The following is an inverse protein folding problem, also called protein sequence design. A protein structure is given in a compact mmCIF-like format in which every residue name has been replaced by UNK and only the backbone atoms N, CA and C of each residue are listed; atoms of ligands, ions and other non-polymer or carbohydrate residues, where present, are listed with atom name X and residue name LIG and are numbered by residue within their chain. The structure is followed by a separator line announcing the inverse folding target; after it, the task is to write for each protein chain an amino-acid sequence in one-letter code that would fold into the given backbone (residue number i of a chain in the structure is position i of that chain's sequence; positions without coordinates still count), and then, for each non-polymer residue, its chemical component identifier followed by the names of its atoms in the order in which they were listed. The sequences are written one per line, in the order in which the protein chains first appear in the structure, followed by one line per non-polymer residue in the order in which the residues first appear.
data_IF_065910148738
#
_entry.id   IF_065910148738
#
_cell.length_a   1.000
_cell.length_b   1.000
_cell.length_c   1.000
_cell.angle_alpha   90.00
_cell.angle_beta   90.00
_cell.angle_gamma   90.00
#
_symmetry.space_group_name_H-M   'P 1'
#
loop_
_entity.id
_entity.type
_entity.pdbx_description
1 polymer ?
#
# COMPACT_ATOMS: atom_id res chain seq x y z
N UNK A 1 -9.90 0.26 22.37
CA UNK A 1 -8.97 1.46 21.43
C UNK A 1 -7.70 0.61 21.68
N UNK A 2 -7.50 -0.14 20.91
CA UNK A 2 -6.25 -1.05 20.40
C UNK A 2 -4.92 0.00 20.60
N UNK A 3 -3.53 0.39 20.87
CA UNK A 3 -2.61 1.35 20.58
C UNK A 3 -1.86 0.64 19.70
N UNK A 4 -1.94 0.50 18.07
CA UNK A 4 -1.82 0.72 17.15
C UNK A 4 0.15 1.19 17.20
N UNK A 5 1.09 0.27 17.61
CA UNK A 5 2.53 1.09 17.17
C UNK A 5 3.28 1.14 16.21
N UNK A 6 3.97 2.33 16.15
CA UNK A 6 5.35 2.57 15.04
C UNK A 6 6.56 1.34 14.96
N UNK A 7 6.74 1.36 13.83
CA UNK A 7 7.74 0.35 13.89
C UNK A 7 9.01 1.53 14.28
N UNK A 8 9.69 0.99 15.16
CA UNK A 8 11.53 1.24 15.12
C UNK A 8 11.92 1.38 14.09
N UNK A 9 12.84 2.09 13.64
CA UNK A 9 13.94 2.07 12.44
C UNK A 9 15.01 1.17 12.71
N UNK A 10 15.10 0.53 13.86
CA UNK A 10 16.51 0.20 14.64
C UNK A 10 16.07 -1.24 15.01
N UNK A 11 15.62 -2.22 14.26
CA UNK A 11 15.77 -3.41 14.38
C UNK A 11 16.79 -4.55 13.40
N UNK A 12 17.83 -4.79 13.84
CA UNK A 12 18.81 -5.71 12.75
C UNK A 12 18.49 -7.12 13.02
N UNK A 13 17.87 -7.65 11.96
CA UNK A 13 17.77 -8.80 11.86
C UNK A 13 17.69 -9.51 10.41
N UNK A 14 18.58 -10.11 10.27
CA UNK A 14 18.62 -11.06 8.78
C UNK A 14 17.45 -11.25 7.75
N UNK A 15 17.88 -10.58 6.70
CA UNK A 15 16.92 -10.74 5.43
C UNK A 15 15.62 -11.50 5.48
N UNK A 16 14.24 -10.47 5.64
CA UNK A 16 13.21 -10.66 4.50
C UNK A 16 12.93 -9.12 4.30
N UNK A 17 12.83 -8.88 3.24
CA UNK A 17 12.35 -7.42 3.06
C UNK A 17 10.97 -7.27 3.35
N UNK A 18 10.76 -6.26 5.22
CA UNK A 18 9.34 -6.13 5.06
C UNK A 18 8.63 -4.92 4.62
N UNK A 19 8.85 -4.81 3.98
CA UNK A 19 8.59 -3.46 2.51
C UNK A 19 9.48 -3.81 1.58
N UNK A 20 8.45 -3.12 0.24
CA UNK A 20 9.03 -2.68 -0.83
C UNK A 20 8.74 -0.99 -1.61
N UNK A 21 9.78 -0.66 -2.20
CA UNK A 21 9.67 0.98 -2.05
C UNK A 21 10.06 1.59 -1.25
N UNK A 22 10.26 2.72 -1.36
CA UNK A 22 10.80 4.20 -0.76
C UNK A 22 10.61 3.67 1.07
N UNK A 23 11.75 4.46 1.46
CA UNK A 23 12.21 4.33 2.80
C UNK A 23 11.98 5.65 3.67
N UNK A 24 11.42 6.58 2.85
CA UNK A 24 10.62 7.72 3.19
C UNK A 24 9.21 7.73 2.41
N UNK A 25 8.24 6.76 2.47
CA UNK A 25 7.32 6.88 2.09
C UNK A 25 5.89 7.78 2.01
N UNK A 26 5.24 8.78 1.07
CA UNK A 26 4.59 9.48 1.72
C UNK A 26 3.01 8.63 2.10
N UNK A 27 3.00 7.78 1.29
CA UNK A 27 1.99 6.60 1.38
C UNK A 27 2.16 4.82 1.72
N UNK A 28 1.70 4.38 2.55
CA UNK A 28 1.97 3.25 2.58
C UNK A 28 1.16 2.09 2.53
N UNK A 29 0.89 1.54 1.80
CA UNK A 29 0.02 0.11 1.74
C UNK A 29 0.56 -0.99 2.16
N UNK A 30 -0.06 -1.60 3.83
CA UNK A 30 -0.24 -2.49 3.95
C UNK A 30 -1.06 -3.55 3.58
N UNK A 31 -0.34 -4.81 3.73
CA UNK A 31 -0.38 -6.24 2.59
C UNK A 31 -0.32 -7.52 3.74
N UNK A 32 -1.45 -8.73 3.63
CA UNK A 32 -1.20 -9.98 4.60
C UNK A 32 -0.95 -10.89 3.32
N UNK A 33 0.04 -11.77 3.88
CA UNK A 33 -0.21 -12.81 2.90
C UNK A 33 0.27 -12.96 1.71
N UNK A 34 1.17 -11.14 1.01
CA UNK A 34 1.47 -11.59 -0.60
C UNK A 34 2.99 -10.55 0.08
N UNK A 35 4.11 -11.49 0.08
CA UNK A 35 5.32 -11.82 0.04
C UNK A 35 5.40 -11.76 -1.70
N UNK A 36 6.03 -10.62 -2.33
CA UNK A 36 6.43 -10.76 -3.87
C UNK A 36 7.26 -11.32 -3.83
N UNK A 37 8.03 -11.84 -5.06
CA UNK A 37 9.15 -12.29 -5.18
C UNK A 37 10.11 -10.70 -6.43
N UNK A 38 11.07 -10.78 -5.90
CA UNK A 38 11.74 -9.21 -6.39
C UNK A 38 12.95 -9.92 -7.65
N UNK A 39 12.55 -8.78 -8.76
CA UNK A 39 13.46 -9.06 -9.72
C UNK A 39 14.77 -8.50 -9.20
N UNK A 40 15.73 -9.15 -10.01
CA UNK A 40 17.20 -9.12 -9.92
C UNK A 40 17.48 -7.10 -10.25
N UNK A 41 18.67 -7.30 -9.00
CA UNK A 41 18.94 -5.57 -9.15
C UNK A 41 19.22 -4.85 -10.64
N UNK A 42 19.77 -5.33 -11.12
CA UNK A 42 20.16 -5.66 -12.59
C UNK A 42 19.46 -5.35 -13.54
N UNK A 43 17.93 -5.93 -13.40
CA UNK A 43 17.06 -5.69 -14.58
C UNK A 43 16.72 -4.55 -14.62
N UNK A 44 16.27 -4.32 -16.85
CA UNK A 44 16.72 -3.22 -17.24
C UNK A 44 14.69 -2.78 -17.46
N UNK A 45 13.60 -4.07 -16.83
CA UNK A 45 12.13 -3.50 -16.78
C UNK A 45 11.97 -4.20 -15.38
N UNK A 46 12.79 -3.81 -14.61
CA UNK A 46 11.62 -4.45 -12.61
C UNK A 46 10.63 -4.64 -12.76
N UNK A 47 9.67 -3.66 -13.00
CA UNK A 47 8.73 -3.38 -13.14
C UNK A 47 7.78 -5.30 -13.76
N UNK A 48 7.79 -5.30 -15.09
CA UNK A 48 7.96 -5.99 -16.00
C UNK A 48 8.17 -7.17 -15.21
N UNK A 49 9.61 -6.91 -15.18
CA UNK A 49 10.05 -8.72 -14.45
C UNK A 49 9.00 -9.06 -13.09
N UNK A 50 8.89 -8.25 -12.28
CA UNK A 50 7.72 -8.19 -11.33
C UNK A 50 6.60 -8.83 -11.30
N UNK A 51 5.82 -8.44 -12.11
CA UNK A 51 4.72 -8.84 -12.81
C UNK A 51 4.94 -9.92 -13.31
N UNK A 52 5.74 -10.30 -14.09
CA UNK A 52 5.96 -11.79 -14.24
C UNK A 52 6.25 -12.91 -13.48
N UNK A 53 7.06 -12.42 -12.85
CA UNK A 53 7.62 -13.86 -11.50
C UNK A 53 6.27 -13.10 -10.12
N UNK A 54 5.28 -12.47 -9.85
CA UNK A 54 4.31 -12.49 -8.80
C UNK A 54 2.74 -12.68 -9.44
N UNK A 55 2.78 -12.61 -11.34
CA UNK A 55 1.36 -12.60 -11.72
C UNK A 55 0.43 -11.58 -11.32
N UNK A 56 -0.57 -12.13 -12.22
CA UNK A 56 -1.51 -10.72 -12.50
C UNK A 56 -1.82 -10.30 -10.84
N UNK A 57 -2.13 -10.99 -9.45
CA UNK A 57 -2.67 -10.87 -8.44
C UNK A 57 -1.62 -9.19 -7.54
N UNK A 58 -0.02 -9.04 -8.10
CA UNK A 58 0.26 -7.61 -8.18
C UNK A 58 0.06 -6.88 -8.91
N UNK A 59 -0.03 -7.46 -10.23
CA UNK A 59 -0.20 -6.36 -11.20
C UNK A 59 -1.54 -5.49 -10.51
N UNK A 60 -2.74 -6.19 -9.93
CA UNK A 60 -3.80 -5.52 -9.66
C UNK A 60 -3.67 -4.47 -8.47
N UNK A 61 -2.44 -5.31 -7.45
CA UNK A 61 -2.28 -4.51 -6.88
C UNK A 61 -1.69 -2.78 -6.86
N UNK A 62 -0.80 -3.13 -7.46
CA UNK A 62 0.53 -2.08 -7.93
C UNK A 62 -0.34 -0.89 -9.32
N UNK A 63 -1.46 -1.31 -9.93
CA UNK A 63 -2.83 -0.84 -10.61
C UNK A 63 -3.41 0.48 -9.66
N UNK A 64 -3.69 -0.55 -8.31
CA UNK A 64 -4.97 0.07 -7.44
C UNK A 64 -4.26 1.55 -7.26
N UNK A 65 -2.94 0.98 -6.17
CA UNK A 65 -2.10 1.73 -6.06
C UNK A 65 -1.59 2.91 -6.38
N UNK A 66 -0.76 2.57 -7.50
CA UNK A 66 -0.93 3.71 -8.78
C UNK A 66 -1.97 4.92 -9.06
N UNK A 67 -3.38 4.34 -9.02
CA UNK A 67 -4.37 5.20 -9.35
C UNK A 67 -4.65 6.30 -8.01
N UNK A 68 -4.81 5.53 -6.43
CA UNK A 68 -4.76 5.85 -5.30
C UNK A 68 -3.45 7.03 -5.11
N UNK A 69 -2.46 6.75 -5.34
CA UNK A 69 -1.15 7.45 -4.78
C UNK A 69 -1.08 8.63 -6.13
N UNK A 70 -1.66 8.73 -7.37
CA UNK A 70 -1.30 9.20 -8.47
C UNK A 70 -2.56 10.54 -8.37
N UNK A 71 -2.18 12.04 -8.45
CA UNK A 71 -2.79 13.23 -8.06
C UNK A 71 -3.62 13.62 -9.35
N UNK A 72 -3.43 12.94 -10.54
CA UNK A 72 -4.24 13.13 -11.92
C UNK A 72 -4.36 11.05 -12.76
N UNK A 73 -4.65 11.77 -13.74
CA UNK A 73 -5.43 10.49 -14.03
C UNK A 73 -4.16 9.30 -15.11
N UNK A 74 -2.77 10.27 -15.08
CA UNK A 74 -1.54 9.32 -15.36
C UNK A 74 -0.95 8.70 -14.47
N UNK A 75 -1.77 7.46 -14.05
CA UNK A 75 -0.99 6.56 -13.03
C UNK A 75 -0.80 5.55 -13.87
N UNK A 76 -0.77 5.17 -14.95
CA UNK A 76 0.03 4.71 -16.13
C UNK A 76 1.43 5.02 -16.11
N UNK A 77 1.69 6.23 -16.51
CA UNK A 77 3.23 6.83 -16.25
C UNK A 77 3.91 6.67 -14.87
N UNK A 78 3.03 6.97 -14.35
CA UNK A 78 3.29 6.91 -12.52
C UNK A 78 3.97 5.70 -12.32
N UNK A 79 2.89 4.80 -12.93
CA UNK A 79 3.05 2.89 -12.10
C UNK A 79 4.72 2.62 -13.41
N UNK A 80 4.48 2.93 -14.56
CA UNK A 80 5.98 1.76 -15.66
C UNK A 80 7.09 2.72 -15.54
N UNK A 81 7.14 3.89 -14.94
CA UNK A 81 8.18 4.70 -14.72
C UNK A 81 8.83 3.89 -13.27
N UNK A 82 8.17 3.95 -12.49
CA UNK A 82 8.72 2.94 -11.01
C UNK A 82 8.79 4.19 -10.42
N UNK A 83 7.92 5.42 -10.69
CA UNK A 83 8.06 6.52 -9.65
C UNK A 83 6.78 6.18 -8.36
N UNK A 84 5.92 5.21 -8.31
CA UNK A 84 4.87 4.93 -7.68
C UNK A 84 5.81 4.33 -5.89
N UNK A 85 7.08 3.36 -6.44
CA UNK A 85 7.70 2.52 -5.47
C UNK A 85 8.71 4.06 -5.77
N UNK A 86 9.26 4.48 -6.07
CA UNK A 86 10.04 5.57 -5.45
C UNK A 86 9.96 6.58 -4.30
N UNK A 87 8.56 7.16 -4.15
CA UNK A 87 7.63 7.64 -3.20
C UNK A 87 7.09 6.82 -2.38
N UNK A 88 6.66 6.28 -2.50
CA UNK A 88 5.19 5.05 -1.86
C UNK A 88 5.65 3.86 -1.10
N UNK A 89 5.44 2.81 -0.69
CA UNK A 89 5.81 1.87 0.03
C UNK A 89 4.46 0.40 -0.05
N UNK A 90 4.86 -0.51 -0.17
CA UNK A 90 4.14 -1.84 -0.19
C UNK A 90 4.68 -2.01 1.31
N UNK A 91 4.21 -2.76 2.53
CA UNK A 91 4.57 -3.24 3.64
C UNK A 91 3.95 -3.98 4.39
N UNK A 92 4.93 -4.92 4.77
CA UNK A 92 4.17 -6.12 5.25
C UNK A 92 4.24 -6.64 6.90
N UNK A 93 4.66 -5.59 7.31
CA UNK A 93 4.90 -5.44 8.83
C UNK A 93 3.30 -5.64 9.76
N UNK A 94 3.56 -5.94 10.96
CA UNK A 94 2.20 -5.62 11.90
C UNK A 94 2.16 -3.98 12.57
N UNK A 95 3.25 -3.07 12.04
CA UNK A 95 3.09 -1.98 12.58
C UNK A 95 3.31 -0.72 11.91
N UNK A 96 2.82 0.35 12.05
CA UNK A 96 2.74 1.39 11.45
C UNK A 96 4.25 2.32 10.95
N UNK A 97 4.37 2.77 10.27
CA UNK A 97 5.86 3.35 9.24
C UNK A 97 6.04 4.43 10.00
N UNK A 98 6.63 5.19 10.74
CA UNK A 98 7.02 6.70 10.87
C UNK A 98 6.69 7.55 10.25
N UNK A 99 7.05 7.19 8.99
CA UNK A 99 7.40 8.96 8.27
C UNK A 99 6.26 8.59 7.22
N UNK A 100 5.37 7.52 7.06
CA UNK A 100 4.22 7.70 6.44
C UNK A 100 3.12 8.86 6.53
N UNK A 101 2.59 8.99 5.54
CA UNK A 101 1.69 10.48 5.94
C UNK A 101 0.45 10.00 5.94
N UNK A 102 -0.40 8.65 5.23
CA UNK A 102 -1.35 8.08 4.94
C UNK A 102 -0.46 6.64 5.01
N UNK A 103 -1.80 5.65 5.78
CA UNK A 103 -1.53 4.54 6.00
C UNK A 103 -2.95 3.84 5.39
N UNK A 104 -2.38 2.55 4.40
CA UNK A 104 -3.51 1.28 3.88
C UNK A 104 -3.48 0.61 4.14
N UNK A 105 -4.55 0.20 5.09
CA UNK A 105 -5.01 -1.55 5.51
C UNK A 105 -6.00 -2.50 4.60
N UNK A 106 -5.41 -2.53 3.70
CA UNK A 106 -5.65 -3.27 2.82
C UNK A 106 -5.99 -4.81 3.35
N UNK A 107 -7.57 -5.17 3.33
CA UNK A 107 -8.31 -6.67 3.24
C UNK A 107 -8.42 -7.22 4.90
N UNK A 108 -9.74 -7.69 5.06
CA UNK A 108 -10.01 -7.76 6.20
C UNK A 108 -9.11 -8.72 7.72
N UNK A 109 -7.97 -9.70 6.96
CA UNK A 109 -7.30 -9.95 7.45
C UNK A 109 -6.17 -9.30 8.22
N UNK A 110 -5.73 -7.91 7.40
CA UNK A 110 -5.29 -7.03 7.58
C UNK A 110 -5.46 -5.79 8.67
N UNK A 111 -6.78 -5.85 8.53
CA UNK A 111 -7.61 -5.28 9.40
C UNK A 111 -7.40 -5.55 10.80
N UNK A 112 -7.70 -6.93 10.85
CA UNK A 112 -7.17 -8.07 12.56
C UNK A 112 -6.03 -7.66 12.87
N UNK A 113 -5.01 -7.57 11.90
CA UNK A 113 -3.42 -7.07 12.19
C UNK A 113 -3.35 -6.16 12.91
N UNK A 114 -4.20 -5.04 12.59
CA UNK A 114 -3.83 -3.33 13.29
C UNK A 114 -4.73 -3.40 14.25
N UNK A 115 -5.53 -4.75 14.81
CA UNK A 115 -6.48 -4.78 16.00
C UNK A 115 -7.76 -4.23 16.05
N UNK A 116 -8.10 -4.23 14.69
CA UNK A 116 -9.60 -3.53 13.74
C UNK A 116 -10.38 -5.29 13.89
N UNK A 117 -11.34 -4.95 14.57
CA UNK A 117 -12.35 -6.35 14.91
C UNK A 117 -13.58 -5.90 14.43
N UNK A 118 -14.38 -5.29 14.21
CA UNK A 118 -15.98 -4.51 13.93
C UNK A 118 -15.86 -5.10 12.74
N UNK A 119 -17.19 -5.22 12.45
CA UNK A 119 -18.54 -5.36 11.02
C UNK A 119 -18.48 -3.99 10.80
N UNK A 120 -17.46 -3.81 9.76
CA UNK A 120 -17.23 -2.48 8.89
C UNK A 120 -18.12 -2.97 7.87
N UNK A 121 -19.88 -2.15 7.79
CA UNK A 121 -20.55 -2.65 7.22
C UNK A 121 -19.90 -1.76 5.47
N UNK A 122 -19.51 -1.23 5.24
CA UNK A 122 -18.74 -1.06 4.15
C UNK A 122 -17.08 -0.85 3.46
N UNK A 123 -16.61 -1.17 2.38
CA UNK A 123 -15.17 -1.15 2.33
C UNK A 123 -15.12 0.41 2.01
N UNK A 124 -14.31 0.77 2.67
CA UNK A 124 -13.35 2.11 2.36
C UNK A 124 -13.82 3.16 3.06
N UNK A 125 -14.75 3.05 4.62
CA UNK A 125 -15.20 4.18 4.96
C UNK A 125 -14.45 4.39 6.34
N UNK A 126 -13.65 3.80 7.10
CA UNK A 126 -13.23 4.21 8.31
C UNK A 126 -12.02 4.98 8.19
N UNK A 127 -11.79 5.95 8.42
CA UNK A 127 -10.76 7.15 8.75
C UNK A 127 -10.26 7.09 10.41
N UNK A 128 -9.15 6.42 10.72
CA UNK A 128 -8.74 7.06 11.98
C UNK A 128 -7.05 7.41 11.95
N UNK A 129 -7.41 8.87 12.30
CA UNK A 129 -6.21 9.51 12.20
C UNK A 129 -5.80 9.36 10.93
N UNK A 130 -4.19 9.22 10.58
CA UNK A 130 -3.94 8.43 8.68
C UNK A 130 -4.31 7.11 8.60
N UNK A 131 -5.52 6.32 9.15
CA UNK A 131 -5.24 4.99 8.99
C UNK A 131 -6.67 4.86 8.10
N UNK A 132 -6.55 4.15 6.83
CA UNK A 132 -7.48 3.79 5.94
C UNK A 132 -7.53 2.56 5.86
N UNK A 133 -8.93 2.19 6.58
CA UNK A 133 -9.48 0.57 5.91
C UNK A 133 -9.74 0.46 4.35
N UNK A 134 -9.57 -0.55 3.94
CA UNK A 134 -9.62 -0.66 2.48
C UNK A 134 -9.64 -1.98 2.18
N UNK A 135 -10.67 -2.30 1.24
CA UNK A 135 -10.58 -4.09 0.56
C UNK A 135 -9.19 -4.53 -0.10
N UNK A 136 -9.26 -5.18 0.02
CA UNK A 136 -8.36 -6.08 -0.87
C UNK A 136 -7.40 -5.58 -2.40
N UNK A 137 -6.89 -4.96 -2.54
CA UNK A 137 -6.50 -4.29 -4.08
C UNK A 137 -7.11 -5.38 -4.87
N UNK A 138 -8.05 -5.68 -5.51
CA UNK A 138 -8.45 -6.23 -6.75
C UNK A 138 -9.57 -5.93 -7.16
N UNK A 139 -9.80 -5.82 -8.46
CA UNK A 139 -10.55 -5.00 -9.17
C UNK A 139 -12.38 -5.45 -9.21
N UNK A 140 -12.58 -7.08 -8.52
CA UNK A 140 -13.94 -7.16 -7.90
C UNK A 140 -14.27 -6.56 -6.61
N UNK A 141 -12.94 -6.04 -6.00
CA UNK A 141 -13.56 -5.49 -4.83
C UNK A 141 -13.21 -3.83 -4.48
N UNK A 142 -12.67 -3.78 -5.80
CA UNK A 142 -11.75 -1.99 -5.59
C UNK A 142 -12.28 -1.58 -6.90
N UNK A 143 -14.08 -0.88 -7.10
CA UNK A 143 -14.05 0.06 -7.93
C UNK A 143 -13.72 1.50 -8.10
N UNK A 144 -13.91 1.73 -9.80
CA UNK A 144 -13.13 3.50 -9.54
C UNK A 144 -13.48 4.45 -8.75
N UNK A 145 -14.91 4.07 -8.46
CA UNK A 145 -15.74 4.99 -7.41
C UNK A 145 -14.69 5.19 -6.07
N UNK A 146 -14.40 4.50 -5.78
CA UNK A 146 -13.78 3.77 -4.22
C UNK A 146 -12.92 4.18 -4.89
N UNK A 147 -11.66 4.66 -5.54
CA UNK A 147 -10.67 5.08 -6.25
C UNK A 147 -10.97 6.53 -5.49
N UNK A 148 -11.81 7.52 -6.26
CA UNK A 148 -12.28 8.58 -6.33
C UNK A 148 -12.34 9.06 -4.51
N UNK A 149 -12.89 8.23 -3.87
CA UNK A 149 -13.32 8.73 -2.43
C UNK A 149 -12.39 8.31 -1.69
N UNK A 150 -11.30 7.46 -1.84
CA UNK A 150 -9.92 7.73 -1.15
C UNK A 150 -9.48 8.46 -1.64
N UNK A 151 -9.08 8.65 -2.92
CA UNK A 151 -8.29 9.85 -3.16
C UNK A 151 -8.68 11.16 -2.63
N UNK A 152 -9.79 11.89 -2.60
CA UNK A 152 -10.41 12.60 -1.77
C UNK A 152 -10.34 12.68 -0.42
N UNK A 153 -10.24 11.59 0.30
CA UNK A 153 -10.10 11.81 2.04
C UNK A 153 -8.22 11.63 2.15
N UNK A 154 -7.74 11.30 1.23
CA UNK A 154 -6.28 11.40 1.59
C UNK A 154 -5.87 12.77 1.28
N UNK A 155 -6.09 13.72 0.15
CA UNK A 155 -5.44 14.85 -0.34
C UNK A 155 -5.02 15.95 0.91
N UNK A 156 -5.81 16.07 2.22
CA UNK A 156 -5.22 16.32 3.13
C UNK A 156 -3.88 16.22 3.97
N UNK A 157 -3.78 15.17 3.35
CA UNK A 157 -2.70 14.60 4.12
C UNK A 157 -1.42 14.19 3.51
N UNK A 158 -1.66 14.54 2.09
CA UNK A 158 -0.29 14.28 0.91
C UNK A 158 0.37 15.77 0.84
N UNK A 159 -0.70 16.57 0.76
CA UNK A 159 -0.59 17.96 0.58
C UNK A 159 0.19 19.16 1.35
N UNK A 160 1.29 18.37 2.23
CA UNK A 160 2.45 19.34 3.17
C UNK A 160 3.36 19.43 2.29
#
# INVERSE_FOLDING_TARGET
MTKIELCQQDKPSSINDDYIGSSQPEIVMYLKGHYPKLPAPTTQSWLNEFIALNGNNWRKILVIFAKLACDDDNWRDYLYSGQLLRENQCNFTDCLYPSGKVHLLCGKQNWERFGWHDDLNLPGQLWHDHQVLLPYPDYRQFPNQLITQVRQKMEPFITD
#
